data_IF_131892862400
#
_entry.id   IF_131892862400
#
_cell.length_a   1.000
_cell.length_b   1.000
_cell.length_c   1.000
_cell.angle_alpha   90.00
_cell.angle_beta   90.00
_cell.angle_gamma   90.00
#
_symmetry.space_group_name_H-M   'P 1'
#
loop_
_entity.id
_entity.type
_entity.pdbx_description
1 polymer ?
#
# COMPACT_ATOMS: atom_id res chain seq x y z
N UNK A 1 20.69 -19.62 0.36
CA UNK A 1 19.33 -19.86 -0.74
C UNK A 1 19.75 -21.45 -0.97
N UNK A 2 18.43 -21.98 -1.13
CA UNK A 2 18.92 -23.62 -1.45
C UNK A 2 19.37 -23.79 -2.58
N UNK A 3 20.27 -25.09 -2.68
CA UNK A 3 20.50 -24.96 -4.35
C UNK A 3 19.40 -25.45 -5.73
N UNK A 4 18.13 -25.76 -4.99
CA UNK A 4 16.55 -26.69 -5.01
C UNK A 4 16.41 -25.62 -6.07
N UNK A 5 16.33 -24.36 -5.86
CA UNK A 5 15.43 -23.17 -6.69
C UNK A 5 15.76 -22.73 -7.53
N UNK A 6 16.02 -23.65 -9.15
CA UNK A 6 15.90 -22.67 -10.65
C UNK A 6 15.17 -21.48 -11.03
N UNK A 7 15.49 -20.37 -9.96
CA UNK A 7 14.51 -19.19 -10.13
C UNK A 7 14.33 -18.43 -11.61
N UNK A 8 15.42 -19.43 -12.55
CA UNK A 8 15.20 -19.03 -13.83
C UNK A 8 14.52 -19.55 -14.83
N UNK A 9 13.88 -20.43 -14.49
CA UNK A 9 12.55 -21.54 -15.24
C UNK A 9 11.91 -21.34 -14.60
N UNK A 10 11.47 -20.84 -13.34
CA UNK A 10 10.38 -20.62 -12.05
C UNK A 10 9.74 -19.24 -13.22
N UNK A 11 8.69 -19.66 -13.99
CA UNK A 11 7.56 -18.89 -14.26
C UNK A 11 6.68 -18.26 -13.28
N UNK A 12 7.24 -17.27 -12.70
CA UNK A 12 6.59 -16.95 -10.96
C UNK A 12 5.32 -16.62 -11.45
N UNK A 13 4.46 -17.38 -11.04
CA UNK A 13 2.86 -17.09 -11.12
C UNK A 13 2.45 -15.93 -10.18
N UNK A 14 1.91 -15.27 -11.04
CA UNK A 14 1.19 -13.84 -10.41
C UNK A 14 0.10 -14.06 -9.07
N UNK A 15 0.55 -13.86 -7.96
CA UNK A 15 -0.44 -14.53 -6.97
C UNK A 15 -1.93 -13.94 -6.90
N UNK A 16 -2.73 -15.17 -7.26
CA UNK A 16 -4.27 -14.53 -7.63
C UNK A 16 -4.72 -13.85 -6.58
N UNK A 17 -4.41 -14.05 -5.44
CA UNK A 17 -5.23 -13.51 -4.50
C UNK A 17 -4.79 -11.48 -4.37
N UNK A 18 -3.78 -10.63 -5.22
CA UNK A 18 -3.64 -9.56 -4.81
C UNK A 18 -4.34 -9.02 -5.12
N UNK A 19 -5.74 -9.27 -5.77
CA UNK A 19 -7.16 -8.54 -6.50
C UNK A 19 -7.95 -8.06 -5.53
N UNK A 20 -7.87 -8.91 -4.39
CA UNK A 20 -8.42 -9.05 -2.81
C UNK A 20 -7.92 -8.37 -2.00
N UNK A 21 -6.58 -7.79 -1.90
CA UNK A 21 -5.73 -7.38 -0.86
C UNK A 21 -5.89 -6.17 -0.76
N UNK A 22 -6.42 -5.39 -1.48
CA UNK A 22 -6.84 -3.74 -1.53
C UNK A 22 -8.40 -3.52 -2.07
N UNK A 23 -9.15 -3.53 -1.21
CA UNK A 23 -10.29 -2.38 -1.78
C UNK A 23 -10.08 -1.26 -1.91
N UNK A 24 -10.55 -0.27 -2.64
CA UNK A 24 -10.83 0.95 -2.78
C UNK A 24 -11.82 1.64 -1.99
N UNK A 25 -11.79 2.95 -1.10
CA UNK A 25 -12.76 3.32 -0.68
C UNK A 25 -12.58 4.41 -1.09
N UNK A 26 -13.72 5.08 -1.12
CA UNK A 26 -14.38 6.84 -1.03
C UNK A 26 -14.88 7.43 -0.11
N UNK A 27 -14.63 8.43 0.33
CA UNK A 27 -14.58 8.84 1.55
C UNK A 27 -14.71 10.47 1.34
N UNK A 28 -15.66 11.11 1.70
CA UNK A 28 -15.78 12.73 2.13
C UNK A 28 -14.93 13.13 3.17
N UNK A 29 -13.87 13.95 2.63
CA UNK A 29 -12.64 14.56 3.73
C UNK A 29 -12.86 15.80 3.54
N UNK A 30 -12.39 16.62 4.56
CA UNK A 30 -12.55 18.25 4.34
C UNK A 30 -11.15 18.66 4.18
N UNK A 31 -11.19 19.62 3.27
CA UNK A 31 -9.51 20.14 3.10
C UNK A 31 -8.34 20.49 4.03
N UNK A 32 -8.87 20.80 4.88
CA UNK A 32 -8.17 20.90 6.34
C UNK A 32 -7.79 19.48 6.46
N UNK A 33 -8.46 19.00 6.78
CA UNK A 33 -8.25 17.50 7.33
C UNK A 33 -7.52 16.97 6.63
N UNK A 34 -7.02 17.35 5.23
CA UNK A 34 -6.33 16.37 3.75
C UNK A 34 -4.88 16.97 4.30
N UNK A 35 -5.05 18.52 4.09
CA UNK A 35 -4.12 19.28 4.77
C UNK A 35 -2.77 19.12 5.38
N UNK A 36 -3.55 18.68 6.88
CA UNK A 36 -3.25 18.05 8.15
C UNK A 36 -2.24 16.69 8.07
N UNK A 37 -2.99 15.93 7.21
CA UNK A 37 -2.55 14.83 6.96
C UNK A 37 -1.19 14.49 6.19
N UNK A 38 -1.51 15.42 5.01
CA UNK A 38 -0.13 15.90 4.21
C UNK A 38 1.10 16.59 4.70
N UNK A 39 0.55 16.90 6.06
CA UNK A 39 2.03 17.80 6.54
C UNK A 39 2.71 16.89 7.55
N UNK A 40 2.20 16.04 7.78
CA UNK A 40 2.17 14.65 8.62
C UNK A 40 2.72 13.71 8.32
N UNK A 41 2.36 13.71 6.83
CA UNK A 41 3.18 12.33 6.00
C UNK A 41 4.85 13.19 6.06
N UNK A 42 4.57 14.21 5.03
CA UNK A 42 5.92 14.94 4.83
C UNK A 42 7.12 14.48 6.15
N UNK A 43 6.59 14.85 7.24
CA UNK A 43 7.41 14.56 8.69
C UNK A 43 7.60 13.08 8.72
N UNK A 44 7.07 11.94 8.57
CA UNK A 44 6.83 10.85 8.57
C UNK A 44 7.52 9.78 7.75
N UNK A 45 7.27 10.68 6.60
CA UNK A 45 7.89 10.11 5.39
C UNK A 45 7.15 8.87 4.97
N UNK A 46 5.97 8.17 5.58
CA UNK A 46 4.66 7.54 5.09
C UNK A 46 3.83 8.56 4.30
N UNK A 47 2.78 7.84 3.33
CA UNK A 47 1.55 8.35 2.99
C UNK A 47 1.00 8.60 3.22
N UNK A 48 -0.08 10.00 3.39
CA UNK A 48 -0.86 10.40 3.90
C UNK A 48 -2.19 9.33 4.39
N UNK A 49 -2.49 8.49 2.77
CA UNK A 49 -3.85 7.88 2.79
C UNK A 49 -3.14 6.62 3.77
N UNK A 50 -2.13 6.00 4.38
CA UNK A 50 -2.23 4.85 5.16
C UNK A 50 -2.20 5.70 6.70
N UNK A 51 -1.90 7.04 7.01
CA UNK A 51 -2.09 7.59 8.02
C UNK A 51 -3.73 7.45 8.12
N UNK A 52 -4.62 7.80 7.40
CA UNK A 52 -6.09 8.02 7.17
C UNK A 52 -6.65 6.47 7.47
N UNK A 53 -5.80 5.44 7.22
CA UNK A 53 -6.43 4.51 7.09
C UNK A 53 -5.61 3.57 8.41
N UNK A 54 -4.98 4.02 9.47
CA UNK A 54 -4.68 4.26 10.55
C UNK A 54 -5.60 4.55 11.91
N UNK A 55 -6.17 5.48 11.79
CA UNK A 55 -7.32 6.13 12.57
C UNK A 55 -8.54 6.33 11.93
#
# INVERSE_FOLDING_TARGET
MRDQYDFKEMKGRKNPYTKNLKQPVTMRLDKDTVAYFKSLAEQLGIPYQSLINLY
#
